data_IF_836545428831
#
_entry.id   IF_836545428831
#
_cell.length_a   1.000
_cell.length_b   1.000
_cell.length_c   1.000
_cell.angle_alpha   90.00
_cell.angle_beta   90.00
_cell.angle_gamma   90.00
#
_symmetry.space_group_name_H-M   'P 1'
#
loop_
_entity.id
_entity.type
_entity.pdbx_description
1 polymer ?
#
# COMPACT_ATOMS: atom_id res chain seq x y z
N UNK A 1 8.90 -28.26 -17.63
CA UNK A 1 8.14 -27.48 -17.33
C UNK A 1 8.31 -25.70 -17.40
N UNK A 2 9.40 -25.38 -16.37
CA UNK A 2 9.42 -24.06 -16.91
C UNK A 2 9.63 -23.38 -18.30
N UNK A 3 10.31 -24.38 -19.22
CA UNK A 3 10.08 -23.50 -21.03
C UNK A 3 8.71 -23.70 -21.39
N UNK A 4 7.53 -24.57 -20.69
CA UNK A 4 6.17 -24.10 -21.12
C UNK A 4 5.24 -23.21 -20.40
N UNK A 5 5.91 -22.78 -19.56
CA UNK A 5 5.34 -21.58 -18.83
C UNK A 5 6.00 -20.23 -19.54
N UNK A 6 7.30 -19.76 -19.39
CA UNK A 6 8.23 -19.15 -20.10
C UNK A 6 8.03 -19.18 -21.82
N UNK A 7 6.73 -18.21 -22.23
CA UNK A 7 5.98 -18.17 -23.32
C UNK A 7 6.55 -16.75 -24.04
N UNK A 8 7.43 -15.72 -23.43
CA UNK A 8 8.33 -14.87 -23.20
C UNK A 8 9.29 -14.99 -24.00
N UNK A 9 10.18 -16.23 -23.18
CA UNK A 9 11.34 -16.59 -23.20
C UNK A 9 12.32 -15.62 -22.71
N UNK A 10 12.23 -14.82 -21.93
CA UNK A 10 13.30 -14.33 -21.62
C UNK A 10 14.09 -15.30 -19.98
N UNK A 11 13.44 -16.14 -19.72
CA UNK A 11 13.99 -16.70 -18.21
C UNK A 11 14.00 -16.66 -16.84
N UNK A 12 12.35 -16.19 -17.14
CA UNK A 12 11.79 -15.46 -15.78
C UNK A 12 10.22 -16.16 -16.07
N UNK A 13 9.61 -16.08 -15.02
CA UNK A 13 8.05 -16.20 -15.31
C UNK A 13 7.22 -14.58 -14.60
N UNK A 14 6.75 -13.94 -16.09
CA UNK A 14 5.83 -12.31 -15.63
C UNK A 14 4.45 -13.02 -14.88
N UNK A 15 4.80 -11.71 -14.96
CA UNK A 15 2.70 -11.91 -13.85
C UNK A 15 2.01 -12.16 -15.26
N UNK A 16 1.55 -11.92 -16.05
CA UNK A 16 1.20 -12.93 -17.77
C UNK A 16 1.28 -14.24 -17.73
N UNK A 17 2.49 -14.70 -17.61
CA UNK A 17 2.82 -16.23 -17.65
C UNK A 17 2.50 -16.80 -16.26
N UNK A 18 2.28 -16.14 -15.21
CA UNK A 18 1.45 -16.88 -13.54
C UNK A 18 0.03 -16.50 -13.34
N UNK A 19 -0.47 -16.02 -14.80
CA UNK A 19 -1.87 -16.45 -15.20
C UNK A 19 -1.95 -18.25 -14.81
N UNK A 20 -1.94 -18.68 -13.66
CA UNK A 20 -2.39 -20.15 -13.60
C UNK A 20 -3.69 -20.29 -14.59
N UNK A 21 -3.78 -21.39 -15.59
CA UNK A 21 -4.66 -21.59 -16.41
C UNK A 21 -5.93 -22.46 -15.70
N UNK A 22 -6.34 -21.83 -14.91
CA UNK A 22 -7.75 -22.45 -13.70
C UNK A 22 -8.78 -22.29 -14.85
N UNK A 23 -9.44 -23.99 -15.44
CA UNK A 23 -10.44 -23.48 -16.14
C UNK A 23 -11.85 -23.23 -15.30
N UNK A 24 -12.49 -22.61 -15.74
CA UNK A 24 -13.74 -22.21 -15.15
C UNK A 24 -14.76 -22.79 -13.93
N UNK A 25 -13.35 -22.77 -13.11
CA UNK A 25 -13.67 -22.93 -11.53
C UNK A 25 -14.47 -23.01 -10.61
N UNK A 26 -15.71 -23.19 -10.15
CA UNK A 26 -16.06 -22.17 -9.16
C UNK A 26 -16.05 -22.54 -7.74
N UNK A 27 -14.67 -21.76 -6.91
CA UNK A 27 -13.87 -21.79 -6.01
C UNK A 27 -14.93 -22.39 -4.55
N UNK A 28 -16.41 -21.34 -4.79
CA UNK A 28 -17.26 -21.81 -3.57
C UNK A 28 -17.88 -23.14 -3.56
N UNK A 29 -17.89 -24.05 -5.20
CA UNK A 29 -18.16 -25.20 -5.31
C UNK A 29 -16.80 -26.06 -4.79
N UNK A 30 -15.79 -25.89 -5.35
CA UNK A 30 -14.64 -26.52 -4.92
C UNK A 30 -14.21 -26.72 -3.47
N UNK A 31 -14.43 -25.36 -2.91
CA UNK A 31 -14.34 -25.45 -1.29
C UNK A 31 -15.72 -26.21 -0.59
N UNK A 32 -16.93 -26.55 -1.08
CA UNK A 32 -18.01 -27.22 -0.46
C UNK A 32 -17.49 -28.78 -0.90
N UNK A 33 -16.72 -29.10 -1.61
CA UNK A 33 -16.29 -30.60 -2.22
C UNK A 33 -15.05 -30.88 -1.28
N UNK A 34 -14.19 -30.22 -1.05
CA UNK A 34 -13.70 -30.26 -0.08
C UNK A 34 -13.65 -30.67 1.17
N UNK A 35 -14.66 -29.67 1.92
CA UNK A 35 -15.60 -30.04 3.19
C UNK A 35 -15.94 -30.89 3.06
N UNK A 36 -15.77 -32.18 3.53
CA UNK A 36 -16.08 -33.22 3.69
C UNK A 36 -16.98 -34.33 5.48
N UNK A 37 -16.31 -33.13 6.06
CA UNK A 37 -17.72 -32.90 7.03
C UNK A 37 -18.43 -32.20 6.82
N UNK A 38 -18.85 -31.42 6.44
CA UNK A 38 -19.56 -30.30 6.16
C UNK A 38 -20.05 -29.51 7.04
N UNK A 39 -18.84 -28.81 8.10
CA UNK A 39 -18.78 -27.91 9.18
C UNK A 39 -18.50 -26.62 8.58
N UNK A 40 -18.47 -26.50 7.06
CA UNK A 40 -18.25 -24.96 6.32
C UNK A 40 -16.51 -24.45 6.95
N UNK A 41 -15.77 -24.94 7.26
CA UNK A 41 -14.55 -24.80 7.14
C UNK A 41 -13.54 -25.74 6.60
N UNK A 42 -12.58 -25.65 6.07
CA UNK A 42 -11.48 -26.42 5.89
C UNK A 42 -10.55 -27.14 7.00
N UNK A 43 -10.25 -28.33 7.23
CA UNK A 43 -9.14 -28.46 8.15
C UNK A 43 -7.75 -28.45 6.87
N UNK A 44 -6.62 -28.66 7.31
CA UNK A 44 -5.36 -29.07 6.79
C UNK A 44 -5.44 -30.23 6.20
N UNK A 45 -6.49 -31.27 6.41
CA UNK A 45 -6.14 -32.57 5.84
C UNK A 45 -7.22 -32.75 4.20
N UNK A 46 -8.32 -31.78 4.76
CA UNK A 46 -9.64 -31.56 3.85
C UNK A 46 -8.43 -30.40 2.67
N UNK A 47 -7.58 -29.29 2.90
CA UNK A 47 -7.60 -28.37 2.25
C UNK A 47 -5.93 -29.19 0.95
N UNK A 48 -5.74 -30.45 1.74
CA UNK A 48 -4.50 -30.84 1.26
C UNK A 48 -5.20 -32.44 0.37
N UNK A 49 -6.24 -32.90 0.55
CA UNK A 49 -6.78 -34.45 0.21
C UNK A 49 -6.35 -34.14 -1.67
N UNK A 50 -6.12 -33.37 -2.39
CA UNK A 50 -6.21 -33.77 -3.40
C UNK A 50 -4.52 -34.17 -4.58
N UNK A 51 -4.48 -33.78 -5.59
CA UNK A 51 -3.00 -34.16 -6.38
C UNK A 51 -2.24 -32.38 -6.30
N UNK A 52 -0.81 -32.85 -5.80
CA UNK A 52 -0.02 -31.55 -5.75
C UNK A 52 1.29 -31.08 -5.01
N UNK A 53 2.02 -30.46 -4.78
CA UNK A 53 3.11 -30.07 -3.97
C UNK A 53 2.05 -29.69 -2.38
N UNK A 54 2.47 -31.14 -1.58
CA UNK A 54 2.07 -30.97 -0.04
C UNK A 54 2.43 -29.62 0.50
N UNK A 55 3.53 -29.52 0.61
CA UNK A 55 4.99 -28.27 0.94
C UNK A 55 3.73 -26.54 0.91
N UNK A 56 3.76 -26.74 -0.29
CA UNK A 56 2.89 -25.08 -0.53
C UNK A 56 1.60 -25.23 -0.31
N UNK A 57 1.11 -26.63 -0.53
CA UNK A 57 -0.20 -26.60 0.02
C UNK A 57 -0.60 -26.10 1.79
N UNK A 58 0.42 -26.90 2.77
CA UNK A 58 0.61 -26.53 3.86
C UNK A 58 0.78 -25.21 3.93
N UNK A 59 2.01 -24.51 3.18
CA UNK A 59 1.98 -23.04 3.89
C UNK A 59 0.89 -22.06 3.32
N UNK A 60 -0.17 -22.16 2.15
CA UNK A 60 -1.00 -21.51 1.44
C UNK A 60 -2.32 -21.70 2.68
N UNK A 61 -2.09 -23.09 3.54
CA UNK A 61 -2.86 -23.05 4.26
C UNK A 61 -2.90 -22.22 5.74
N UNK A 62 -1.30 -21.94 6.02
CA UNK A 62 -0.76 -21.78 7.35
C UNK A 62 -1.11 -20.13 7.28
N UNK A 63 -0.94 -19.48 5.98
CA UNK A 63 -1.00 -18.06 5.93
C UNK A 63 -1.92 -17.62 5.92
N UNK A 64 -2.95 -18.13 5.13
CA UNK A 64 -4.28 -17.47 4.63
C UNK A 64 -5.54 -18.17 6.13
N UNK A 65 -4.86 -18.82 6.86
CA UNK A 65 -5.72 -19.02 8.09
C UNK A 65 -5.55 -18.99 9.24
N UNK A 66 -6.39 -17.90 10.09
CA UNK A 66 -6.06 -17.20 10.89
C UNK A 66 -6.33 -17.92 12.26
N UNK A 67 -7.13 -18.81 12.29
CA UNK A 67 -7.57 -19.74 13.56
C UNK A 67 -7.35 -21.12 13.22
N UNK A 68 -6.38 -21.61 12.95
CA UNK A 68 -6.37 -22.97 12.20
C UNK A 68 -7.70 -23.76 11.42
N UNK A 69 -8.15 -23.18 11.04
CA UNK A 69 -9.42 -23.65 10.00
C UNK A 69 -9.84 -22.50 8.71
N UNK A 70 -9.57 -23.51 7.89
CA UNK A 70 -9.39 -22.02 6.81
C UNK A 70 -11.20 -22.00 6.20
N UNK A 71 -11.89 -21.19 6.57
CA UNK A 71 -13.08 -20.69 6.30
C UNK A 71 -13.28 -20.34 4.47
N UNK A 72 -14.89 -20.62 4.06
CA UNK A 72 -14.68 -19.84 2.46
C UNK A 72 -13.98 -18.61 2.20
N UNK A 73 -14.53 -17.61 2.78
CA UNK A 73 -13.61 -16.01 2.94
C UNK A 73 -11.96 -16.46 2.67
N UNK A 74 -11.40 -17.32 3.49
CA UNK A 74 -9.92 -17.20 3.56
C UNK A 74 -9.51 -18.36 2.35
N UNK A 75 -10.71 -19.08 1.90
CA UNK A 75 -10.44 -19.91 0.78
C UNK A 75 -10.27 -19.55 -0.62
N UNK A 76 -10.91 -18.17 -1.14
CA UNK A 76 -11.19 -17.42 -1.65
C UNK A 76 -10.67 -16.57 -1.53
N UNK A 77 -9.18 -15.97 -0.73
CA UNK A 77 -8.37 -15.20 -0.88
C UNK A 77 -6.58 -15.98 -0.96
N UNK A 78 -7.17 -17.46 -1.14
CA UNK A 78 -5.56 -18.29 -1.42
C UNK A 78 -5.46 -17.92 -3.50
N UNK A 79 -4.31 -17.54 -3.83
CA UNK A 79 -4.43 -17.67 -5.13
C UNK A 79 -4.22 -18.98 -6.05
N UNK A 80 -3.46 -20.16 -5.09
CA UNK A 80 -3.59 -21.40 -5.94
C UNK A 80 -5.17 -22.19 -5.84
N UNK A 81 -5.99 -21.52 -5.55
CA UNK A 81 -7.77 -22.44 -5.15
C UNK A 81 -7.99 -21.51 -6.44
N UNK A 82 -8.12 -19.90 -5.92
CA UNK A 82 -8.74 -18.59 -6.49
C UNK A 82 -8.35 -17.84 -7.36
N UNK A 83 -8.81 -17.98 -8.96
CA UNK A 83 -8.38 -16.80 -9.80
C UNK A 83 -8.58 -15.22 -9.33
N UNK A 84 -7.72 -14.75 -9.98
CA UNK A 84 -7.77 -13.11 -9.74
C UNK A 84 -8.99 -12.47 -9.56
N UNK A 85 -10.22 -13.07 -10.72
CA UNK A 85 -11.58 -12.11 -11.07
C UNK A 85 -12.52 -13.12 -10.11
N UNK A 86 -11.90 -13.97 -9.43
CA UNK A 86 -13.00 -14.41 -8.07
C UNK A 86 -12.29 -14.33 -6.96
N UNK A 87 -11.28 -14.08 -6.48
CA UNK A 87 -10.31 -13.41 -5.58
C UNK A 87 -11.15 -12.51 -4.65
N UNK A 88 -11.42 -12.41 -3.06
CA UNK A 88 -12.01 -12.14 -2.33
C UNK A 88 -10.82 -11.69 -0.89
N UNK A 89 -10.44 -10.89 -1.09
CA UNK A 89 -9.53 -10.22 0.23
C UNK A 89 -9.61 -9.75 0.97
N UNK A 90 -10.02 -10.40 2.03
CA UNK A 90 -11.08 -9.21 3.47
C UNK A 90 -9.45 -8.31 4.23
N UNK A 91 -8.80 -9.46 4.40
CA UNK A 91 -7.66 -9.10 5.46
C UNK A 91 -6.97 -8.08 4.69
N UNK A 92 -6.88 -6.75 3.97
CA UNK A 92 -5.87 -5.41 3.84
C UNK A 92 -5.57 -4.74 5.17
N UNK A 93 -4.37 -4.90 5.68
CA UNK A 93 -3.86 -4.29 6.71
C UNK A 93 -3.83 -2.72 6.41
N UNK A 94 -4.03 -2.09 5.24
CA UNK A 94 -3.94 -0.90 5.28
C UNK A 94 -5.52 -0.35 5.13
N UNK A 95 -6.43 -1.05 4.41
CA UNK A 95 -7.71 -1.11 4.65
C UNK A 95 -7.98 -1.05 6.36
N UNK A 96 -7.59 -1.83 6.63
CA UNK A 96 -8.00 -1.89 8.23
C UNK A 96 -7.55 -0.75 8.90
N UNK A 97 -6.46 -0.44 8.66
CA UNK A 97 -5.94 0.39 9.25
C UNK A 97 -6.71 2.29 8.97
N UNK A 98 -6.85 2.53 7.76
CA UNK A 98 -7.99 3.19 7.06
C UNK A 98 -9.39 3.49 8.02
N UNK A 99 -9.69 2.01 8.04
CA UNK A 99 -11.02 2.08 8.74
C UNK A 99 -11.12 2.09 9.88
N UNK A 100 -10.09 1.98 10.78
CA UNK A 100 -10.16 2.21 11.84
C UNK A 100 -9.70 3.58 12.17
N UNK A 101 -9.21 4.13 11.72
CA UNK A 101 -8.77 5.77 11.74
C UNK A 101 -10.17 6.64 11.23
N UNK A 102 -11.10 5.95 10.29
CA UNK A 102 -12.26 6.80 10.07
C UNK A 102 -13.41 6.96 11.21
N UNK A 103 -13.02 5.54 11.93
CA UNK A 103 -13.96 5.51 13.32
C UNK A 103 -13.77 5.79 14.60
N UNK A 104 -12.28 6.65 14.52
CA UNK A 104 -11.51 7.01 15.28
C UNK A 104 -12.01 8.60 15.29
N UNK A 105 -11.89 9.05 13.48
CA UNK A 105 -12.11 10.59 13.53
C UNK A 105 -13.98 10.94 12.99
N UNK A 106 -14.49 10.05 13.13
CA UNK A 106 -15.93 10.14 12.99
C UNK A 106 -16.18 10.53 14.57
N UNK A 107 -15.92 9.55 15.29
CA UNK A 107 -16.05 9.95 17.13
C UNK A 107 -15.62 11.52 17.64
N UNK A 108 -14.56 12.07 17.05
CA UNK A 108 -14.50 13.02 17.19
C UNK A 108 -14.96 14.49 16.01
N UNK A 109 -15.48 13.63 14.69
CA UNK A 109 -16.69 14.64 14.00
C UNK A 109 -18.05 15.12 15.09
N UNK A 110 -18.68 14.32 15.20
CA UNK A 110 -19.97 13.44 15.91
C UNK A 110 -19.39 14.90 17.35
N UNK A 111 -18.39 15.30 18.03
CA UNK A 111 -18.04 15.68 19.26
C UNK A 111 -18.13 17.09 18.51
N UNK A 112 -17.34 17.60 17.42
CA UNK A 112 -17.46 18.96 16.93
C UNK A 112 -18.78 19.51 16.20
N UNK A 113 -19.54 18.99 15.63
CA UNK A 113 -20.82 18.78 15.40
C UNK A 113 -21.80 19.51 16.27
N UNK A 114 -21.91 20.61 16.43
CA UNK A 114 -21.93 21.52 17.62
C UNK A 114 -23.47 21.19 17.51
N UNK A 115 -24.00 21.78 16.10
CA UNK A 115 -25.63 21.84 15.61
C UNK A 115 -26.48 20.89 15.46
N UNK A 116 -25.67 19.68 15.41
CA UNK A 116 -26.02 17.97 15.10
C UNK A 116 -26.89 18.08 13.78
N UNK A 117 -26.25 18.76 12.74
CA UNK A 117 -26.59 18.84 11.32
C UNK A 117 -26.09 17.67 10.57
N UNK A 118 -24.75 16.93 11.14
CA UNK A 118 -24.33 15.62 10.52
C UNK A 118 -23.33 16.10 9.43
N UNK A 119 -22.57 17.54 9.64
CA UNK A 119 -21.74 18.68 8.91
C UNK A 119 -21.01 19.45 9.84
N UNK A 120 -19.74 19.84 9.53
CA UNK A 120 -18.87 20.74 10.30
C UNK A 120 -18.63 21.85 9.30
N UNK A 121 -19.29 23.26 9.32
CA UNK A 121 -18.56 24.17 8.85
C UNK A 121 -16.99 24.62 9.76
N UNK A 122 -16.84 25.57 8.66
CA UNK A 122 -15.45 26.19 9.08
C UNK A 122 -15.12 26.49 10.40
N UNK A 123 -15.74 26.74 11.07
CA UNK A 123 -15.59 27.38 12.83
C UNK A 123 -15.87 26.56 13.75
N UNK A 124 -16.66 25.05 13.37
CA UNK A 124 -17.13 23.92 14.23
C UNK A 124 -15.75 22.65 13.84
N UNK A 125 -15.57 22.79 12.38
CA UNK A 125 -14.20 21.72 11.93
C UNK A 125 -12.76 22.38 12.69
N UNK A 126 -12.80 23.54 12.61
CA UNK A 126 -11.23 24.73 13.35
C UNK A 126 -11.01 24.10 15.06
N UNK A 127 -12.35 24.18 15.28
CA UNK A 127 -12.35 23.97 16.89
C UNK A 127 -12.30 22.93 17.33
N UNK A 128 -13.16 21.61 16.54
CA UNK A 128 -13.75 20.61 16.80
C UNK A 128 -12.23 19.31 16.79
N UNK A 129 -10.59 19.97 16.21
CA UNK A 129 -9.65 19.14 16.20
C UNK A 129 -9.48 17.83 15.26
N UNK A 130 -10.89 17.72 14.37
CA UNK A 130 -10.84 16.86 13.72
C UNK A 130 -9.31 16.62 12.50
N UNK A 131 -8.71 17.40 12.40
CA UNK A 131 -7.35 17.26 11.54
C UNK A 131 -5.95 17.10 12.23
N UNK A 132 -6.30 17.35 13.81
CA UNK A 132 -4.85 17.49 14.62
C UNK A 132 -4.64 16.51 14.97
N UNK A 133 -5.64 15.31 15.34
CA UNK A 133 -5.53 13.75 15.90
C UNK A 133 -5.11 12.72 14.76
N UNK A 134 -4.85 13.13 13.53
CA UNK A 134 -5.07 11.82 12.33
C UNK A 134 -3.02 12.36 11.48
N UNK A 135 -2.70 11.54 11.89
CA UNK A 135 -1.52 11.56 11.65
C UNK A 135 -1.66 11.46 10.09
N UNK A 136 -0.48 12.36 9.73
CA UNK A 136 -0.19 12.45 8.41
C UNK A 136 -1.14 13.66 8.06
N UNK A 137 -1.98 14.41 8.13
CA UNK A 137 -2.92 14.92 7.83
C UNK A 137 -3.61 16.29 8.40
N UNK A 138 -2.50 16.53 9.59
CA UNK A 138 -2.08 17.73 10.75
C UNK A 138 -2.20 19.13 9.70
N UNK A 139 -1.33 19.23 8.89
CA UNK A 139 -1.44 20.61 8.03
C UNK A 139 -2.85 20.42 6.70
N UNK A 140 -3.27 19.22 6.96
CA UNK A 140 -4.03 19.68 5.92
C UNK A 140 -5.57 20.43 6.10
N UNK A 141 -5.90 21.95 5.25
CA UNK A 141 -6.97 22.33 5.86
C UNK A 141 -8.29 22.10 5.41
N UNK A 142 -9.34 22.90 6.29
CA UNK A 142 -10.37 22.72 5.92
C UNK A 142 -10.62 22.51 4.15
N UNK A 143 -10.29 22.90 2.71
CA UNK A 143 -10.77 22.78 1.89
C UNK A 143 -10.00 21.60 1.25
N UNK A 144 -9.29 21.03 1.91
CA UNK A 144 -8.93 19.55 1.49
C UNK A 144 -9.75 18.40 1.95
N UNK A 145 -10.61 19.26 3.08
CA UNK A 145 -11.52 18.14 3.46
C UNK A 145 -13.11 18.07 3.08
N UNK A 146 -13.18 20.08 2.98
CA UNK A 146 -14.16 19.87 1.92
C UNK A 146 -14.30 19.87 0.11
N UNK A 147 -15.05 18.17 -0.34
CA UNK A 147 -14.14 18.09 -1.26
C UNK A 147 -15.46 18.86 -2.20
N UNK A 148 -16.64 19.17 -2.20
CA UNK A 148 -17.65 19.53 -2.97
C UNK A 148 -17.72 21.09 -2.87
N UNK A 149 -16.90 21.67 -1.80
CA UNK A 149 -16.93 22.88 -2.09
C UNK A 149 -17.90 23.32 -1.36
N UNK A 150 -18.73 23.13 -0.63
CA UNK A 150 -20.47 23.42 0.06
C UNK A 150 -20.50 24.12 0.89
N UNK A 151 -18.85 24.42 1.29
CA UNK A 151 -18.85 25.36 2.74
C UNK A 151 -18.88 24.34 4.32
N UNK A 152 -18.89 23.23 3.89
CA UNK A 152 -19.21 22.02 4.91
C UNK A 152 -18.28 20.89 5.39
N UNK A 153 -17.89 20.28 5.76
CA UNK A 153 -16.97 18.88 5.75
C UNK A 153 -18.79 17.84 6.18
N UNK A 154 -18.44 16.81 5.22
CA UNK A 154 -19.92 15.42 5.76
C UNK A 154 -18.56 14.66 6.25
N UNK A 155 -19.35 13.74 6.84
CA UNK A 155 -19.12 12.55 7.31
C UNK A 155 -18.35 11.39 5.90
N UNK A 156 -19.20 11.78 4.70
CA UNK A 156 -18.78 11.08 3.51
C UNK A 156 -17.33 11.49 2.77
N UNK A 157 -17.10 12.80 3.25
CA UNK A 157 -15.79 13.45 2.95
C UNK A 157 -14.93 13.17 3.95
N UNK A 158 -15.28 13.31 4.86
CA UNK A 158 -14.41 12.19 5.83
C UNK A 158 -13.54 10.93 5.48
N UNK A 159 -14.63 9.99 5.48
CA UNK A 159 -14.12 8.76 4.89
C UNK A 159 -13.52 8.68 3.85
N UNK A 160 -13.83 9.83 2.68
CA UNK A 160 -12.49 9.55 1.51
C UNK A 160 -11.93 10.34 1.60
N UNK A 161 -11.54 11.25 2.24
CA UNK A 161 -9.99 11.88 2.57
C UNK A 161 -9.48 10.62 3.45
N UNK A 162 -10.00 10.12 4.62
CA UNK A 162 -8.75 9.45 5.01
C UNK A 162 -8.53 7.86 4.39
N UNK A 163 -9.69 7.47 3.35
CA UNK A 163 -8.77 6.46 2.57
C UNK A 163 -8.27 7.01 1.62
N UNK A 164 -8.52 8.26 1.55
CA UNK A 164 -7.41 8.85 0.23
C UNK A 164 -5.87 8.92 0.85
N UNK A 165 -5.57 9.02 2.49
CA UNK A 165 -4.75 9.66 2.89
C UNK A 165 -3.86 8.04 3.30
N UNK A 166 -4.49 7.25 3.38
CA UNK A 166 -3.69 5.56 3.23
C UNK A 166 -4.32 4.57 2.01
N UNK A 167 -4.11 5.38 1.23
CA UNK A 167 -3.60 4.91 -0.49
C UNK A 167 -4.94 3.59 -0.64
N UNK A 168 -6.04 3.69 -0.29
CA UNK A 168 -7.26 2.80 -0.37
C UNK A 168 -7.94 3.51 -1.71
N UNK A 169 -8.22 3.85 -1.86
CA UNK A 169 -8.29 4.53 -3.35
C UNK A 169 -8.00 6.84 -3.17
N UNK A 170 -8.50 7.11 -4.53
CA UNK A 170 -8.53 8.26 -4.95
C UNK A 170 -8.79 9.37 -4.45
N UNK A 171 -9.00 10.67 -4.28
CA UNK A 171 -9.74 12.02 -3.92
C UNK A 171 -11.16 11.89 -4.96
N UNK A 172 -10.92 11.71 -5.91
CA UNK A 172 -12.15 11.13 -6.92
C UNK A 172 -13.29 10.08 -6.52
N UNK A 173 -12.14 8.84 -5.76
CA UNK A 173 -13.19 7.65 -5.23
C UNK A 173 -12.67 6.53 -6.36
N UNK A 174 -11.93 7.20 -7.26
CA UNK A 174 -11.40 5.69 -8.12
C UNK A 174 -10.15 4.64 -7.11
N UNK A 175 -10.43 3.31 -7.01
CA UNK A 175 -9.49 2.56 -6.76
C UNK A 175 -7.68 2.41 -6.77
N UNK A 176 -7.26 2.69 -5.83
CA UNK A 176 -5.68 2.19 -5.50
C UNK A 176 -5.64 0.85 -5.24
N UNK A 177 -6.89 0.37 -4.42
CA UNK A 177 -6.78 -1.57 -3.99
C UNK A 177 -8.40 -2.08 -4.90
N UNK A 178 -8.42 -3.27 -4.83
CA UNK A 178 -9.00 -4.01 -5.56
C UNK A 178 -9.61 -4.93 -4.70
N UNK A 179 -10.74 -5.76 -4.56
CA UNK A 179 -11.37 -6.67 -3.31
C UNK A 179 -10.48 -7.78 -3.54
N UNK A 180 -9.61 -8.18 -4.62
CA UNK A 180 -8.87 -9.54 -5.34
C UNK A 180 -7.65 -9.12 -4.62
N UNK A 181 -7.25 -7.94 -3.91
CA UNK A 181 -6.32 -7.92 -2.87
C UNK A 181 -4.99 -7.35 -4.03
N UNK A 182 -5.16 -6.77 -5.20
CA UNK A 182 -4.10 -6.00 -5.89
C UNK A 182 -4.32 -4.95 -5.84
N UNK A 183 -3.33 -4.06 -5.97
CA UNK A 183 -3.27 -2.37 -5.78
C UNK A 183 -2.19 -1.94 -7.16
N UNK A 184 -2.91 -1.01 -7.14
CA UNK A 184 -2.33 -0.02 -8.72
C UNK A 184 -1.27 0.43 -8.84
N UNK A 185 -0.29 -0.06 -9.55
CA UNK A 185 1.19 1.24 -9.56
C UNK A 185 0.83 1.88 -10.07
N UNK A 186 0.45 3.04 -8.99
CA UNK A 186 0.23 4.51 -9.17
C UNK A 186 1.67 5.22 -9.23
N UNK A 187 2.68 4.51 -9.14
CA UNK A 187 3.92 5.56 -9.08
C UNK A 187 4.41 5.02 -10.74
N UNK A 188 3.72 4.29 -11.42
CA UNK A 188 3.90 4.29 -12.80
C UNK A 188 3.45 5.30 -13.24
N UNK A 189 1.91 5.39 -12.99
CA UNK A 189 0.73 6.32 -13.78
C UNK A 189 1.37 7.68 -13.28
N UNK A 190 1.83 8.17 -12.58
CA UNK A 190 2.50 9.48 -12.19
C UNK A 190 3.75 9.57 -12.96
N UNK A 191 4.58 8.45 -13.09
CA UNK A 191 5.31 9.16 -14.08
C UNK A 191 5.50 8.93 -15.31
N UNK A 192 4.50 8.57 -15.80
CA UNK A 192 3.73 8.47 -17.59
C UNK A 192 3.44 9.86 -17.47
N UNK A 193 2.54 10.41 -16.57
CA UNK A 193 1.69 11.54 -16.61
C UNK A 193 3.08 12.82 -16.53
N UNK A 194 3.54 12.97 -17.17
CA UNK A 194 5.08 13.78 -18.01
C UNK A 194 4.35 15.24 -17.15
N UNK A 195 3.00 15.86 -17.82
CA UNK A 195 2.70 17.22 -17.23
C UNK A 195 1.86 17.41 -16.53
N UNK A 196 1.29 16.42 -14.92
CA UNK A 196 0.83 16.15 -14.25
C UNK A 196 -0.63 16.57 -13.89
N UNK A 197 -1.41 16.21 -15.35
CA UNK A 197 -2.81 16.61 -15.73
C UNK A 197 -3.65 15.66 -15.82
N UNK A 198 -3.01 14.74 -15.24
CA UNK A 198 -3.88 13.14 -14.27
C UNK A 198 -3.91 12.11 -16.14
N UNK A 199 -3.42 12.50 -16.92
CA UNK A 199 -3.56 12.12 -18.38
C UNK A 199 -2.67 10.93 -18.69
N UNK A 200 -2.12 10.12 -19.43
CA UNK A 200 -1.24 10.00 -20.44
C UNK A 200 -1.92 9.68 -21.66
N UNK A 201 -0.90 11.32 -22.51
CA UNK A 201 -1.34 10.97 -23.76
C UNK A 201 -0.51 9.83 -24.43
N UNK A 202 -0.99 9.20 -25.99
CA UNK A 202 -0.19 8.43 -26.61
C UNK A 202 1.44 8.58 -26.75
N UNK A 203 1.75 9.55 -27.28
CA UNK A 203 2.62 10.19 -27.06
C UNK A 203 3.87 9.57 -25.95
N UNK A 204 3.09 10.00 -25.05
CA UNK A 204 3.70 9.79 -23.45
C UNK A 204 4.15 8.24 -23.24
N UNK A 205 2.84 7.44 -23.73
CA UNK A 205 2.83 5.87 -23.32
C UNK A 205 3.89 5.50 -24.07
N UNK A 206 3.79 5.97 -25.80
CA UNK A 206 4.55 4.77 -26.55
C UNK A 206 5.95 5.37 -26.42
N UNK A 207 6.48 6.70 -26.10
CA UNK A 207 8.00 7.46 -25.94
C UNK A 207 8.53 6.78 -24.65
N UNK A 208 8.13 6.77 -23.58
CA UNK A 208 8.20 5.86 -22.86
C UNK A 208 8.59 4.50 -22.38
N UNK A 209 8.06 3.89 -23.36
CA UNK A 209 8.14 2.35 -23.56
C UNK A 209 7.32 2.07 -22.45
N UNK A 210 6.41 2.20 -22.26
CA UNK A 210 5.08 1.44 -21.28
C UNK A 210 4.17 0.35 -21.58
N UNK A 211 4.00 0.63 -23.07
CA UNK A 211 3.86 -0.98 -23.28
C UNK A 211 4.34 -2.22 -24.00
N UNK A 212 5.52 -1.65 -23.91
CA UNK A 212 7.31 -2.74 -24.44
C UNK A 212 7.18 -2.86 -25.79
N UNK A 213 7.46 -3.94 -26.10
CA UNK A 213 7.17 -4.40 -27.89
C UNK A 213 5.93 -4.01 -29.13
N UNK A 214 4.85 -4.63 -28.21
CA UNK A 214 3.52 -4.33 -28.27
C UNK A 214 2.79 -2.50 -28.45
N UNK A 215 3.49 -1.54 -27.66
CA UNK A 215 3.01 -0.36 -26.93
C UNK A 215 1.52 0.50 -27.79
N UNK A 216 1.96 0.02 -29.29
CA UNK A 216 0.64 1.02 -30.23
C UNK A 216 -0.98 0.05 -29.61
N UNK A 217 -0.67 -1.51 -30.15
CA UNK A 217 -1.53 -2.12 -29.74
C UNK A 217 -2.14 -2.44 -28.02
N UNK A 218 -1.55 -2.72 -27.01
CA UNK A 218 -2.05 -2.58 -25.34
C UNK A 218 -2.55 -0.69 -25.43
N UNK A 219 -1.84 -0.10 -26.39
CA UNK A 219 -2.24 1.60 -26.12
C UNK A 219 -4.00 1.07 -26.61
N UNK A 220 -4.11 1.08 -27.49
CA UNK A 220 -5.32 1.06 -27.96
C UNK A 220 -6.47 0.24 -27.17
N UNK A 221 -6.13 -0.95 -27.03
CA UNK A 221 -6.62 -1.90 -26.16
C UNK A 221 -6.92 -0.83 -24.34
N UNK A 222 -6.18 -0.26 -24.38
CA UNK A 222 -6.60 0.11 -22.86
C UNK A 222 -7.27 1.65 -22.99
N UNK A 223 -7.23 2.48 -24.24
CA UNK A 223 -7.80 3.89 -24.48
C UNK A 223 -9.44 3.22 -24.93
N UNK A 224 -10.25 3.23 -24.16
CA UNK A 224 -11.74 2.21 -24.69
C UNK A 224 -12.50 3.60 -24.77
N UNK A 225 -12.38 4.76 -24.92
CA UNK A 225 -13.08 5.82 -25.59
C UNK A 225 -12.81 6.03 -26.39
N UNK A 226 -11.41 6.03 -26.87
CA UNK A 226 -10.79 5.98 -28.09
C UNK A 226 -10.24 7.53 -28.77
N UNK A 227 -10.11 8.14 -27.36
CA UNK A 227 -9.94 9.96 -27.26
C UNK A 227 -8.40 10.17 -27.48
N UNK A 228 -7.63 9.05 -27.55
CA UNK A 228 -5.89 8.81 -27.79
C UNK A 228 -5.16 9.73 -26.15
N UNK A 229 -5.76 9.23 -25.13
CA UNK A 229 -5.63 9.77 -23.54
C UNK A 229 -5.77 8.56 -22.75
N UNK A 230 -4.83 8.21 -21.84
CA UNK A 230 -5.18 7.21 -20.74
C UNK A 230 -5.89 7.71 -19.69
N UNK A 231 -7.18 7.61 -19.50
CA UNK A 231 -7.33 7.85 -17.56
C UNK A 231 -6.64 6.86 -16.96
N UNK A 232 -6.70 7.54 -15.63
CA UNK A 232 -6.61 6.43 -14.45
C UNK A 232 -7.26 4.96 -14.61
N UNK A 233 -8.61 5.53 -15.09
CA UNK A 233 -9.61 4.19 -14.55
C UNK A 233 -9.20 3.51 -15.81
N UNK A 234 -8.69 3.40 -17.00
CA UNK A 234 -8.17 2.55 -18.48
C UNK A 234 -6.70 2.01 -17.61
N UNK A 235 -5.80 3.32 -17.58
CA UNK A 235 -5.04 2.66 -17.10
C UNK A 235 -4.60 1.65 -15.91
N UNK A 236 -5.06 1.72 -15.05
CA UNK A 236 -5.73 0.70 -13.56
C UNK A 236 -6.07 -0.27 -14.01
N UNK A 237 -6.89 -0.42 -15.41
CA UNK A 237 -7.91 -1.73 -15.81
C UNK A 237 -6.89 -3.03 -16.34
N UNK A 238 -5.45 -2.30 -16.92
CA UNK A 238 -4.44 -3.53 -17.24
C UNK A 238 -3.80 -4.55 -16.28
N UNK A 239 -4.50 -5.40 -16.08
CA UNK A 239 -3.63 -6.13 -15.21
C UNK A 239 -2.07 -6.16 -15.09
N UNK A 240 -1.29 -5.79 -16.09
CA UNK A 240 0.36 -5.56 -15.57
C UNK A 240 0.60 -4.26 -15.04
N UNK A 241 -0.41 -3.70 -14.32
CA UNK A 241 0.08 -2.24 -14.00
C UNK A 241 -0.72 -2.61 -12.72
N UNK A 242 -1.17 -3.50 -12.09
CA UNK A 242 -1.12 -4.16 -10.92
C UNK A 242 -0.17 -4.82 -10.13
N UNK A 243 0.19 -4.58 -8.98
CA UNK A 243 0.91 -5.27 -7.99
C UNK A 243 -0.15 -6.31 -7.48
N UNK A 244 0.59 -7.99 -7.60
CA UNK A 244 -0.65 -8.76 -6.38
C UNK A 244 0.58 -8.91 -5.34
N UNK A 245 0.87 -8.27 -4.41
CA UNK A 245 1.34 -8.63 -3.21
C UNK A 245 0.98 -9.87 -2.62
N UNK A 246 -0.01 -10.50 -2.87
CA UNK A 246 -0.05 -11.94 -2.24
C UNK A 246 0.40 -13.09 -2.64
N UNK A 247 0.37 -12.78 -4.21
CA UNK A 247 0.83 -13.74 -5.03
C UNK A 247 2.24 -13.59 -5.00
N UNK A 248 3.17 -12.71 -4.89
CA UNK A 248 4.70 -11.74 -4.94
C UNK A 248 5.19 -12.48 -3.43
N UNK A 249 4.55 -12.65 -2.21
CA UNK A 249 4.73 -12.90 -0.98
C UNK A 249 4.77 -14.46 -1.44
N UNK A 250 4.20 -15.25 -1.81
CA UNK A 250 3.74 -16.74 -2.13
C UNK A 250 4.95 -16.84 -2.93
N UNK A 251 5.33 -16.28 -4.24
CA UNK A 251 6.63 -16.11 -4.74
C UNK A 251 8.01 -16.48 -4.18
N UNK A 252 8.00 -15.39 -3.19
CA UNK A 252 9.11 -15.31 -2.74
C UNK A 252 9.61 -16.44 -1.28
N UNK A 253 8.65 -16.81 -0.72
CA UNK A 253 8.59 -17.68 0.17
C UNK A 253 9.08 -19.15 -0.26
N UNK A 254 10.45 -19.24 -0.53
CA UNK A 254 10.58 -20.45 -1.11
C UNK A 254 10.89 -21.62 -0.55
N UNK A 255 11.18 -21.67 1.01
CA UNK A 255 11.15 -22.54 1.36
C UNK A 255 9.85 -22.84 2.31
N UNK A 256 8.73 -22.24 1.77
CA UNK A 256 7.12 -22.36 2.09
C UNK A 256 7.05 -22.84 3.65
N UNK A 257 7.84 -21.86 4.30
CA UNK A 257 7.51 -21.24 6.13
C UNK A 257 6.62 -20.69 6.14
N UNK A 258 5.95 -20.04 5.21
CA UNK A 258 4.64 -19.14 5.85
C UNK A 258 5.13 -17.67 6.00
N UNK A 259 6.24 -17.87 6.52
CA UNK A 259 6.80 -16.11 6.33
C UNK A 259 8.07 -15.96 5.27
N UNK A 260 8.50 -14.40 5.27
CA UNK A 260 9.80 -14.09 4.44
C UNK A 260 10.95 -13.76 4.95
N UNK A 261 11.40 -14.27 5.17
CA UNK A 261 13.11 -13.97 5.33
C UNK A 261 14.04 -12.84 5.31
N UNK A 262 15.01 -12.85 5.48
CA UNK A 262 14.98 -11.37 5.21
C UNK A 262 16.17 -11.85 3.69
N UNK A 263 16.63 -12.79 3.11
CA UNK A 263 17.38 -13.58 2.12
C UNK A 263 16.27 -13.46 1.19
N UNK A 264 15.25 -14.42 1.71
CA UNK A 264 13.96 -14.25 0.57
C UNK A 264 13.12 -12.64 -0.18
N UNK A 265 12.92 -12.24 0.64
CA UNK A 265 12.86 -10.80 0.44
C UNK A 265 13.88 -10.33 -0.55
N UNK A 266 15.21 -10.11 0.26
CA UNK A 266 15.76 -9.55 -1.10
C UNK A 266 16.45 -10.17 -2.53
N UNK A 267 16.53 -11.67 -2.02
CA UNK A 267 16.36 -12.26 -3.69
C UNK A 267 14.87 -12.29 -4.77
N UNK A 268 13.66 -12.61 -4.14
CA UNK A 268 12.87 -11.70 -4.54
C UNK A 268 12.77 -10.28 -5.18
N UNK A 269 13.52 -9.00 -4.77
CA UNK A 269 13.06 -7.95 -5.16
C UNK A 269 14.44 -7.45 -5.86
N UNK A 270 14.08 -6.42 -7.43
CA UNK A 270 14.91 -5.90 -7.85
C UNK A 270 16.12 -5.11 -7.40
N UNK A 271 17.29 -5.12 -7.80
CA UNK A 271 18.48 -4.61 -7.14
C UNK A 271 18.25 -2.50 -6.99
N UNK A 272 17.19 -2.12 -8.14
CA UNK A 272 16.78 -0.89 -7.70
C UNK A 272 16.22 -0.66 -6.35
N UNK A 273 15.39 -1.87 -5.74
CA UNK A 273 14.50 -1.65 -4.41
C UNK A 273 15.23 -2.18 -3.03
N UNK A 274 16.68 -3.00 -3.38
CA UNK A 274 17.40 -3.50 -2.53
C UNK A 274 17.91 -2.72 -1.62
N UNK A 275 17.82 -0.86 -1.38
CA UNK A 275 18.33 -0.08 -0.60
C UNK A 275 17.27 0.29 0.42
N UNK A 276 15.98 -0.03 0.09
CA UNK A 276 14.39 0.51 0.87
C UNK A 276 14.45 -1.34 1.83
N UNK A 277 14.44 -2.40 0.66
CA UNK A 277 14.37 -3.63 0.96
C UNK A 277 15.14 -4.30 2.64
N UNK A 278 16.46 -3.64 2.09
CA UNK A 278 17.64 -3.69 3.79
C UNK A 278 16.78 -3.05 5.20
N UNK A 279 15.79 -2.54 4.93
CA UNK A 279 14.89 -1.99 6.42
C UNK A 279 13.46 -2.99 6.39
N UNK A 280 13.31 -3.78 5.49
CA UNK A 280 11.88 -3.76 5.81
C UNK A 280 11.88 -4.86 7.16
N UNK A 281 12.10 -6.20 6.88
CA UNK A 281 12.32 -6.50 8.54
C UNK A 281 12.06 -5.61 9.85
N UNK A 282 13.53 -4.80 9.53
CA UNK A 282 13.88 -3.72 10.49
C UNK A 282 12.59 -3.05 11.13
N UNK A 283 11.53 -2.63 10.26
CA UNK A 283 10.87 -1.73 10.73
C UNK A 283 9.01 -2.29 10.59
N UNK A 284 9.10 -3.53 10.04
CA UNK A 284 7.74 -3.88 9.48
C UNK A 284 7.40 -5.46 10.79
N UNK A 285 8.83 -6.33 11.00
CA UNK A 285 8.45 -7.37 12.12
C UNK A 285 7.84 -6.56 13.19
N UNK A 286 6.54 -6.93 13.81
CA UNK A 286 6.13 -6.71 14.51
C UNK A 286 5.69 -7.48 15.54
N UNK A 287 5.93 -9.07 14.88
CA UNK A 287 6.21 -10.24 16.56
C UNK A 287 7.00 -10.39 16.78
N UNK A 288 8.45 -9.52 15.88
CA UNK A 288 10.12 -10.11 16.16
C UNK A 288 10.37 -11.61 15.91
N UNK A 289 9.85 -12.49 15.21
CA UNK A 289 10.07 -13.65 14.89
C UNK A 289 11.32 -13.94 14.02
N UNK A 290 11.76 -12.34 12.82
CA UNK A 290 12.72 -12.37 12.08
C UNK A 290 12.44 -13.03 10.82
N UNK A 291 11.11 -12.54 10.59
CA UNK A 291 10.28 -13.15 9.16
C UNK A 291 8.97 -11.71 8.96
N UNK A 292 8.81 -11.57 7.45
CA UNK A 292 7.54 -10.60 7.70
C UNK A 292 6.33 -11.38 7.13
N UNK A 293 5.04 -11.66 8.02
CA UNK A 293 4.21 -12.24 7.72
C UNK A 293 3.09 -11.71 6.31
N UNK A 294 2.75 -12.18 6.09
CA UNK A 294 1.36 -11.99 4.50
C UNK A 294 0.94 -10.44 4.85
N UNK A 295 0.60 -10.41 6.45
CA UNK A 295 0.15 -9.41 6.78
C UNK A 295 1.32 -7.98 6.93
N UNK A 296 2.69 -7.97 7.44
CA UNK A 296 3.45 -7.19 7.36
C UNK A 296 3.93 -6.88 5.81
N UNK A 297 3.84 -7.74 5.36
CA UNK A 297 4.77 -7.73 3.96
C UNK A 297 3.56 -6.88 3.00
N UNK A 298 2.30 -7.20 3.23
CA UNK A 298 0.95 -6.41 2.43
C UNK A 298 1.68 -4.98 2.90
N UNK A 299 2.23 -4.45 3.94
CA UNK A 299 2.17 -3.15 4.46
C UNK A 299 3.38 -2.14 3.63
N UNK A 300 4.20 -3.40 3.46
CA UNK A 300 5.98 -2.81 3.00
C UNK A 300 6.01 -1.76 1.73
N UNK A 301 6.69 -0.70 1.17
CA UNK A 301 6.61 -0.12 0.23
C UNK A 301 6.61 -0.67 -1.25
N UNK A 302 7.05 -1.89 -1.16
CA UNK A 302 7.48 -2.89 -2.09
C UNK A 302 5.93 -3.06 -2.84
N UNK A 303 5.21 -3.71 -1.87
CA UNK A 303 3.74 -4.08 -1.79
C UNK A 303 3.11 -3.02 -2.38
N UNK A 304 3.16 -1.73 -2.14
CA UNK A 304 2.39 -0.84 -2.29
C UNK A 304 3.17 0.18 -3.22
N UNK A 305 3.30 -0.02 -4.43
CA UNK A 305 4.03 1.62 -5.62
C UNK A 305 3.05 2.21 -5.81
N UNK A 306 2.73 3.27 -4.89
CA UNK A 306 1.83 4.15 -4.84
C UNK A 306 2.31 5.42 -5.04
N UNK A 307 4.00 5.63 -5.24
CA UNK A 307 5.06 6.18 -4.70
C UNK A 307 6.01 5.81 -4.86
N UNK A 308 6.54 6.62 -5.32
CA UNK A 308 8.37 6.67 -5.53
C UNK A 308 9.46 6.26 -4.17
N UNK A 309 8.72 5.34 -3.17
CA UNK A 309 9.26 5.01 -1.97
C UNK A 309 10.73 4.86 -1.66
N UNK A 310 11.29 4.16 -3.05
CA UNK A 310 12.42 3.59 -3.21
C UNK A 310 13.40 4.64 -3.12
N UNK A 311 12.71 5.80 -3.65
CA UNK A 311 14.43 7.28 -3.62
C UNK A 311 14.57 7.47 -2.89
N UNK A 312 15.54 8.15 -2.53
CA UNK A 312 16.41 8.39 -1.43
C UNK A 312 15.92 10.01 -0.91
N UNK A 313 15.15 10.26 0.22
CA UNK A 313 14.76 11.75 0.55
C UNK A 313 15.86 12.79 0.68
N UNK A 314 16.09 13.64 1.03
CA UNK A 314 17.32 14.87 1.27
C UNK A 314 16.54 15.44 2.49
N UNK A 315 17.62 15.41 3.32
CA UNK A 315 18.02 16.39 4.67
C UNK A 315 17.79 17.90 4.06
N UNK A 316 17.11 18.68 4.01
CA UNK A 316 16.83 20.13 3.18
C UNK A 316 17.58 20.89 4.57
N UNK A 317 17.43 20.66 5.54
CA UNK A 317 17.41 21.64 6.51
C UNK A 317 18.73 21.66 6.78
N UNK A 318 19.94 20.23 7.04
CA UNK A 318 20.86 20.10 6.98
C UNK A 318 21.25 19.78 8.71
N UNK A 319 20.27 19.24 9.08
CA UNK A 319 20.18 19.31 10.89
C UNK A 319 20.76 17.58 11.02
N UNK A 320 21.16 16.59 9.77
CA UNK A 320 21.32 15.66 10.00
C UNK A 320 20.62 14.53 10.30
N UNK A 321 18.84 14.65 10.28
CA UNK A 321 17.87 14.20 10.31
C UNK A 321 16.84 14.22 9.12
N UNK A 322 15.80 13.44 8.92
CA UNK A 322 14.52 13.45 8.57
C UNK A 322 13.51 13.70 9.52
N UNK A 323 12.70 15.23 9.33
CA UNK A 323 11.61 15.56 9.41
C UNK A 323 10.50 14.99 8.95
N UNK A 324 9.30 14.35 9.21
CA UNK A 324 8.25 14.21 8.39
C UNK A 324 7.60 14.95 7.34
N UNK A 325 8.12 16.43 7.40
CA UNK A 325 8.28 17.01 5.92
C UNK A 325 9.49 17.14 5.64
N UNK A 326 10.06 16.17 5.82
CA UNK A 326 11.51 15.97 4.47
C UNK A 326 11.09 14.86 3.99
N UNK A 327 10.86 13.72 4.83
CA UNK A 327 9.91 12.66 3.88
C UNK A 327 9.33 12.71 3.51
N UNK A 328 8.52 13.17 3.56
CA UNK A 328 7.18 13.53 2.56
C UNK A 328 6.82 15.19 2.32
N UNK A 329 7.07 15.64 1.16
CA UNK A 329 6.74 17.03 0.21
C UNK A 329 5.39 17.13 0.33
N UNK A 330 4.70 17.64 0.67
CA UNK A 330 3.01 18.30 0.74
C UNK A 330 2.23 18.25 1.51
N UNK A 331 1.44 19.56 1.38
CA UNK A 331 -0.08 19.56 2.20
C UNK A 331 -0.70 18.70 1.45
N UNK A 332 -0.38 17.37 0.53
CA UNK A 332 -1.68 16.62 -0.14
C UNK A 332 -1.90 15.91 0.95
N UNK A 333 -3.60 15.80 0.56
CA UNK A 333 -4.15 15.26 0.90
C UNK A 333 -3.91 12.92 0.69
N UNK A 334 -3.91 12.84 -0.68
CA UNK A 334 -3.71 11.10 -0.90
C UNK A 334 -2.29 10.65 -0.67
N UNK A 335 -1.78 9.43 0.04
CA UNK A 335 -1.27 8.97 0.96
C UNK A 335 -0.45 9.58 1.60
N UNK A 336 -0.79 10.30 2.57
CA UNK A 336 -0.48 11.41 3.50
C UNK A 336 -0.09 10.56 4.92
N UNK A 337 -1.64 9.74 5.23
CA UNK A 337 -1.08 8.86 6.41
C UNK A 337 -1.12 7.84 5.98
N UNK A 338 -0.76 6.90 5.31
CA UNK A 338 0.53 5.56 4.41
C UNK A 338 1.78 6.25 4.38
N UNK A 339 2.20 7.67 4.37
CA UNK A 339 3.48 8.30 4.66
C UNK A 339 3.86 8.16 5.85
N UNK A 340 2.84 9.07 6.82
CA UNK A 340 3.21 8.84 8.20
C UNK A 340 3.34 7.24 8.89
N UNK A 341 2.66 6.47 8.11
CA UNK A 341 2.61 4.92 8.88
C UNK A 341 4.46 4.72 8.62
N UNK A 342 4.49 4.74 7.58
CA UNK A 342 6.17 4.40 7.07
C UNK A 342 6.74 4.98 7.47
N UNK A 343 6.76 6.51 7.95
CA UNK A 343 8.28 7.17 8.76
C UNK A 343 7.92 6.57 10.33
N UNK A 344 6.76 6.60 11.07
CA UNK A 344 6.60 5.76 12.40
C UNK A 344 7.39 4.75 12.72
N UNK A 345 6.80 3.63 11.32
CA UNK A 345 7.56 2.81 11.40
C UNK A 345 8.99 2.46 10.72
N UNK A 346 9.51 3.52 10.57
CA UNK A 346 11.29 3.71 10.27
C UNK A 346 11.44 4.23 11.65
N UNK A 347 10.74 5.21 12.61
CA UNK A 347 11.53 5.91 13.65
C UNK A 347 11.12 5.04 14.95
N UNK A 348 12.56 4.57 15.02
CA UNK A 348 12.74 3.33 15.79
C UNK A 348 12.97 4.00 17.33
N UNK A 349 13.19 4.91 17.37
CA UNK A 349 13.42 5.65 18.72
C UNK A 349 12.50 6.49 19.10
N UNK A 350 11.07 6.31 18.08
CA UNK A 350 9.90 7.11 18.49
C UNK A 350 10.19 8.62 18.80
N UNK A 351 11.57 9.33 18.45
CA UNK A 351 12.31 10.82 18.63
C UNK A 351 11.70 11.86 17.28
N UNK A 352 10.52 11.53 16.63
CA UNK A 352 10.03 12.34 15.84
C UNK A 352 11.04 12.76 14.40
N UNK A 353 11.79 11.63 14.36
CA UNK A 353 12.88 12.36 13.03
C UNK A 353 13.85 11.15 12.74
N UNK A 354 13.88 11.11 11.63
CA UNK A 354 14.51 9.67 11.14
C UNK A 354 16.26 9.92 11.00
N UNK A 355 16.76 9.12 11.72
CA UNK A 355 18.41 8.75 11.56
C UNK A 355 18.88 8.43 10.35
N UNK A 356 20.20 8.39 10.18
CA UNK A 356 20.49 7.29 8.87
C UNK A 356 20.68 5.61 9.38
N UNK A 357 20.49 5.76 10.92
CA UNK A 357 20.58 3.92 10.92
C UNK A 357 19.15 3.43 10.82
N UNK A 358 17.71 4.39 10.55
CA UNK A 358 16.62 3.92 10.50
C UNK A 358 16.22 3.92 9.03
N UNK A 359 16.79 5.46 8.47
CA UNK A 359 16.22 5.32 6.85
C UNK A 359 17.50 5.66 5.89
N UNK A 360 17.66 5.47 4.86
CA UNK A 360 19.26 5.91 4.03
C UNK A 360 18.45 7.07 3.15
N UNK A 361 19.24 8.10 3.70
CA UNK A 361 18.97 9.25 3.00
C UNK A 361 20.49 10.32 2.78
N UNK A 362 19.71 11.52 2.05
CA UNK A 362 21.03 12.56 1.49
C UNK A 362 21.26 13.51 2.13
N UNK A 363 22.59 13.72 2.91
CA UNK A 363 22.62 14.91 3.49
C UNK A 363 23.77 15.35 2.65
N UNK A 364 23.59 16.75 2.85
CA UNK A 364 24.60 17.77 2.14
C UNK A 364 25.57 18.16 3.13
N UNK A 365 26.95 17.98 2.73
CA UNK A 365 27.95 17.70 3.53
C UNK A 365 28.37 19.34 3.82
N UNK A 366 27.98 20.07 2.94
CA UNK A 366 28.28 21.25 2.95
C UNK A 366 26.87 22.46 3.43
N UNK A 367 26.22 22.20 3.90
CA UNK A 367 25.34 23.23 4.62
C UNK A 367 25.38 23.28 5.68
N UNK A 368 25.48 24.27 6.76
CA UNK A 368 26.11 24.42 7.64
C UNK A 368 24.60 23.90 8.90
N UNK A 369 25.05 23.24 9.52
CA UNK A 369 24.38 22.27 10.73
C UNK A 369 23.86 23.80 11.85
N UNK A 370 22.18 23.82 11.12
CA UNK A 370 21.99 25.00 12.30
C UNK A 370 21.28 24.34 13.55
N UNK A 371 22.32 24.41 14.25
CA UNK A 371 22.35 24.11 15.93
C UNK A 371 20.73 24.11 16.49
N UNK A 372 19.91 23.23 16.85
CA UNK A 372 19.00 24.20 17.64
C UNK A 372 19.37 24.82 18.77
N UNK A 373 18.19 26.06 18.59
CA UNK A 373 18.62 26.96 19.74
C UNK A 373 18.51 26.18 21.10
N UNK A 374 19.59 26.22 21.30
CA UNK A 374 20.30 25.89 23.20
C UNK A 374 18.76 26.30 24.57
N UNK A 375 18.41 25.47 24.74
CA UNK A 375 17.37 26.27 25.97
C UNK A 375 18.38 27.43 26.71
N UNK A 376 17.69 28.41 27.01
CA UNK A 376 17.77 30.06 27.22
C UNK A 376 18.14 29.40 28.67
N UNK A 377 19.53 29.31 28.82
CA UNK A 377 19.79 29.56 30.72
C UNK A 377 20.04 30.78 31.04
N UNK A 378 18.49 31.41 32.11
CA UNK A 378 18.53 32.31 32.75
C UNK A 378 19.59 32.53 34.28
N UNK A 379 20.01 33.72 33.96
CA UNK A 379 21.17 33.81 35.11
C UNK A 379 20.69 34.09 36.23
N UNK A 380 21.17 33.37 37.12
CA UNK A 380 20.24 33.71 38.47
C UNK A 380 21.67 35.08 38.65
N UNK A 381 20.60 35.91 39.38
CA UNK A 381 21.05 37.44 39.45
C UNK A 381 21.31 37.10 41.63
N UNK A 382 22.83 36.90 41.42
CA UNK A 382 23.09 37.36 43.11
C UNK A 382 22.98 39.05 43.38
N UNK A 383 22.20 38.55 44.16
CA UNK A 383 22.12 39.78 45.55
C UNK A 383 23.21 40.25 46.67
N UNK A 384 23.38 41.53 46.60
CA UNK A 384 23.87 42.44 47.54
C UNK A 384 22.96 43.23 48.25
#
# INVERSE_FOLDING_TARGET
>A
MFEKLDVSGEGRLDLDELTFKTSHRNPERDFRAADANGDGMLSLQEFTAGQGEPDRHRRDFDVFDADHRLSCQEYLSVPSRTSPDQRVCDQDPIVAAAETRIVEVMQVFASADGNENLRLDADEFRNGRVTRDVPGLELIRFDGWDRNSDGSVSGEEVQTVIRAAYGVQRLDGQAYRTPAGTVVNNMLFTHADENGDDRISKRAYLEGGYGGKNAAEKFQEADLDGEGILTFAEWSRAPHRRIDPIAEFLRFDADFSGGLSHEEVMAGTQEWQHLVTQRYLTAFDNEGDQQLSLAEYRRVPMANLLAPWHVKRGDRDGDGHLSFSEFRDDNQVELAGLSREYFDRYDRDDDGKLSQQELDFRVDPNKPHRKSPSPTTTPTGTAS
#
